data_IF_437500371476
#
_entry.id   IF_437500371476
#
_cell.length_a   1.000
_cell.length_b   1.000
_cell.length_c   1.000
_cell.angle_alpha   90.00
_cell.angle_beta   90.00
_cell.angle_gamma   90.00
#
_symmetry.space_group_name_H-M   'P 1'
#
loop_
_entity.id
_entity.type
_entity.pdbx_description
1 polymer ?
#
# COMPACT_ATOMS: atom_id res chain seq x y z
N UNK A 1 28.84 34.88 -2.83
CA UNK A 1 28.34 34.92 -1.51
C UNK A 1 26.73 35.10 -1.29
N UNK A 2 26.13 36.19 -2.08
CA UNK A 2 24.75 36.29 -1.75
C UNK A 2 23.68 35.24 -2.97
N UNK A 3 24.70 34.98 -3.74
CA UNK A 3 24.15 33.54 -4.99
C UNK A 3 24.21 32.39 -4.22
N UNK A 4 25.13 31.83 -3.84
CA UNK A 4 24.81 30.57 -3.07
C UNK A 4 23.69 30.72 -1.87
N UNK A 5 23.50 31.53 -1.27
CA UNK A 5 22.86 31.57 -0.18
C UNK A 5 21.31 31.48 -0.79
N UNK A 6 21.39 32.50 -1.67
CA UNK A 6 19.71 32.42 -2.36
C UNK A 6 19.68 30.84 -2.75
N UNK A 7 20.37 30.24 -3.38
CA UNK A 7 20.44 28.95 -4.36
C UNK A 7 20.22 27.91 -3.26
N UNK A 8 21.04 27.77 -1.70
CA UNK A 8 20.91 26.98 -0.72
C UNK A 8 19.21 27.10 -0.18
N UNK A 9 18.62 28.18 -0.06
CA UNK A 9 17.72 28.73 0.49
C UNK A 9 16.30 27.99 -0.46
N UNK A 10 16.17 27.90 -1.78
CA UNK A 10 15.42 28.01 -2.70
C UNK A 10 15.82 26.54 -2.68
N UNK A 11 16.99 25.56 -2.97
CA UNK A 11 16.52 24.38 -2.51
C UNK A 11 15.85 23.77 -1.27
N UNK A 12 16.34 24.71 -0.35
CA UNK A 12 15.52 23.90 0.95
C UNK A 12 14.32 24.33 0.74
N UNK A 13 13.79 25.36 0.51
CA UNK A 13 12.56 25.64 0.22
C UNK A 13 11.41 24.47 -0.94
N UNK A 14 12.43 23.85 -1.86
CA UNK A 14 11.62 23.02 -2.14
C UNK A 14 11.80 21.24 -1.64
N UNK A 15 12.46 20.91 -1.09
CA UNK A 15 12.89 19.49 -0.54
C UNK A 15 12.11 19.42 0.99
N UNK A 16 11.63 20.78 1.62
CA UNK A 16 10.48 21.03 2.42
C UNK A 16 8.90 20.68 2.21
N UNK A 17 8.73 21.66 0.78
CA UNK A 17 7.22 21.33 0.48
C UNK A 17 7.28 20.28 -0.40
N UNK A 18 8.21 19.20 -0.71
CA UNK A 18 7.94 18.00 -1.09
C UNK A 18 7.97 17.07 -0.21
N UNK A 19 8.62 17.03 0.89
CA UNK A 19 8.20 16.19 2.09
C UNK A 19 7.16 16.18 3.14
N UNK A 20 6.60 17.70 2.91
CA UNK A 20 5.19 18.21 3.12
C UNK A 20 4.54 17.39 2.37
N UNK A 21 4.49 17.60 1.29
CA UNK A 21 3.26 16.71 -0.16
C UNK A 21 3.06 15.52 0.08
N UNK A 22 4.61 15.10 0.56
CA UNK A 22 4.17 12.88 0.56
C UNK A 22 3.48 13.03 2.19
N UNK A 23 3.95 13.48 2.45
CA UNK A 23 3.52 13.40 4.35
C UNK A 23 1.69 13.49 4.38
N UNK A 24 1.40 14.51 3.36
CA UNK A 24 -0.12 14.78 3.36
C UNK A 24 -0.64 13.66 2.50
N UNK A 25 -0.05 13.12 1.51
CA UNK A 25 -0.57 12.11 0.88
C UNK A 25 -0.71 10.99 1.90
N UNK A 26 0.36 10.08 2.54
CA UNK A 26 0.13 9.52 3.25
C UNK A 26 -0.79 9.91 4.38
N UNK A 27 -0.74 10.60 5.27
CA UNK A 27 -1.91 10.72 6.02
C UNK A 27 -3.90 10.77 5.30
N UNK A 28 -3.66 11.08 4.10
CA UNK A 28 -4.62 10.98 3.37
C UNK A 28 -5.39 9.58 2.91
N UNK A 29 -3.90 9.00 2.48
CA UNK A 29 -4.08 7.36 2.19
C UNK A 29 -4.42 6.50 3.10
N UNK A 30 -3.55 6.83 4.60
CA UNK A 30 -4.56 6.42 5.89
C UNK A 30 -5.78 6.68 6.40
N UNK A 31 -5.96 7.77 5.60
CA UNK A 31 -7.60 7.82 6.45
C UNK A 31 -8.86 7.43 5.26
N UNK A 32 -8.03 7.35 4.26
CA UNK A 32 -8.72 6.95 3.02
C UNK A 32 -9.23 4.92 3.40
N UNK A 33 -7.93 4.64 3.67
CA UNK A 33 -7.96 2.86 4.35
C UNK A 33 -8.69 2.93 5.30
N UNK A 34 -9.24 3.78 6.21
CA UNK A 34 -9.89 3.41 7.92
C UNK A 34 -11.36 4.06 7.16
N UNK A 35 -11.42 5.08 6.48
CA UNK A 35 -12.87 5.18 6.18
C UNK A 35 -13.18 3.78 5.51
N UNK A 36 -12.62 3.24 4.19
CA UNK A 36 -12.82 1.80 3.73
C UNK A 36 -13.18 1.07 4.68
N UNK A 37 -12.03 0.89 5.53
CA UNK A 37 -12.47 -0.73 6.06
C UNK A 37 -13.32 -0.54 7.04
N UNK A 38 -12.93 0.28 8.27
CA UNK A 38 -13.45 0.78 9.42
C UNK A 38 -15.07 1.21 8.99
N UNK A 39 -15.04 2.25 8.01
CA UNK A 39 -16.81 2.65 7.79
C UNK A 39 -17.76 2.14 6.73
N UNK A 40 -17.04 2.06 5.57
CA UNK A 40 -17.90 1.79 4.24
C UNK A 40 -17.72 0.44 4.20
N UNK A 41 -16.85 -0.41 4.44
CA UNK A 41 -17.31 -2.17 4.21
C UNK A 41 -17.89 -2.96 5.23
N UNK A 42 -17.96 -2.64 6.63
CA UNK A 42 -19.29 -2.53 7.75
C UNK A 42 -20.65 -2.19 7.08
N UNK A 43 -20.61 -0.96 6.76
CA UNK A 43 -21.76 -0.26 6.46
C UNK A 43 -22.44 -1.58 5.42
N UNK A 44 -22.22 -1.80 4.42
CA UNK A 44 -22.26 -2.12 2.95
C UNK A 44 -22.63 -3.19 3.36
N UNK A 45 -21.77 -4.24 4.11
CA UNK A 45 -22.28 -5.78 4.47
C UNK A 45 -23.45 -5.70 5.39
N UNK A 46 -23.02 -4.82 6.38
CA UNK A 46 -24.34 -4.63 7.17
C UNK A 46 -25.89 -4.17 6.68
N UNK A 47 -26.08 -3.41 5.76
CA UNK A 47 -26.82 -3.49 5.05
C UNK A 47 -27.83 -4.38 3.74
N UNK A 48 -26.93 -5.66 3.48
CA UNK A 48 -27.35 -6.34 2.79
C UNK A 48 -27.09 -5.89 1.30
N UNK A 49 -25.90 -5.67 0.93
CA UNK A 49 -25.61 -5.21 -0.25
C UNK A 49 -24.50 -5.50 -0.58
N UNK A 50 -24.07 -6.92 -0.54
CA UNK A 50 -22.98 -7.51 -0.95
C UNK A 50 -21.89 -7.87 -1.64
N UNK A 51 -22.53 -7.18 -3.20
CA UNK A 51 -22.09 -6.70 -4.43
C UNK A 51 -21.26 -5.21 -3.92
N UNK A 52 -21.88 -3.61 -3.64
CA UNK A 52 -21.10 -3.09 -3.19
C UNK A 52 -20.02 -2.87 -1.91
N UNK A 53 -20.27 -3.87 -0.76
CA UNK A 53 -19.43 -3.93 0.52
C UNK A 53 -17.88 -4.81 -0.44
N UNK A 54 -17.90 -5.43 -1.51
CA UNK A 54 -17.18 -6.61 -2.08
C UNK A 54 -16.16 -5.00 -3.32
N UNK A 55 -16.86 -4.28 -3.61
CA UNK A 55 -16.38 -3.34 -4.60
C UNK A 55 -15.75 -2.83 -3.42
N UNK A 56 -15.66 -1.97 -2.89
CA UNK A 56 -15.29 -1.11 -1.68
C UNK A 56 -14.25 -2.09 -0.88
N UNK A 57 -14.02 -3.12 -0.60
CA UNK A 57 -13.60 -3.83 -0.12
C UNK A 57 -12.30 -3.91 -1.01
N UNK A 58 -12.42 -4.42 -2.26
CA UNK A 58 -11.40 -4.33 -3.34
C UNK A 58 -10.49 -2.72 -3.92
N UNK A 59 -11.57 -2.35 -3.53
CA UNK A 59 -11.11 -0.16 -3.78
C UNK A 59 -10.25 -0.27 -2.72
N UNK A 60 -10.50 -1.05 -1.77
CA UNK A 60 -9.85 -0.19 -0.33
C UNK A 60 -8.31 -0.74 -0.43
N UNK A 61 -8.09 -1.77 -1.56
CA UNK A 61 -6.64 -2.52 -1.66
C UNK A 61 -5.58 -1.31 -2.39
N UNK A 62 -6.09 -0.48 -2.89
CA UNK A 62 -5.82 0.93 -3.41
C UNK A 62 -5.14 1.77 -2.45
N UNK A 63 -6.11 2.41 -1.82
CA UNK A 63 -5.06 3.28 -0.47
C UNK A 63 -4.63 2.39 0.10
N UNK A 64 -4.96 1.37 1.12
CA UNK A 64 -3.93 0.52 1.62
C UNK A 64 -2.69 0.35 1.23
N UNK A 65 -2.57 -0.25 -0.06
CA UNK A 65 -0.54 -0.54 -0.77
C UNK A 65 -0.13 0.81 -0.79
N UNK A 66 -1.25 2.34 -0.85
CA UNK A 66 -0.01 3.20 -1.05
C UNK A 66 0.37 3.86 0.10
N UNK A 67 -0.43 3.16 1.59
CA UNK A 67 0.31 3.70 2.64
C UNK A 67 1.44 2.85 2.56
N UNK A 68 1.39 1.05 2.06
CA UNK A 68 2.24 0.84 2.29
C UNK A 68 4.28 0.81 1.70
N UNK A 69 3.55 1.46 0.41
CA UNK A 69 4.46 2.20 -0.96
C UNK A 69 5.00 3.63 0.07
N UNK A 70 3.95 4.16 0.68
CA UNK A 70 4.08 5.92 0.79
C UNK A 70 5.57 5.55 2.11
N UNK A 71 5.35 4.58 3.43
CA UNK A 71 5.93 4.04 3.97
C UNK A 71 7.23 3.60 3.74
N UNK A 72 7.29 2.50 2.88
CA UNK A 72 8.45 2.33 2.04
C UNK A 72 8.93 3.63 1.01
N UNK A 73 8.81 4.66 0.99
CA UNK A 73 9.04 5.41 0.62
C UNK A 73 9.87 6.68 1.40
N UNK A 74 9.52 6.99 2.23
CA UNK A 74 9.81 7.89 3.18
C UNK A 74 10.83 7.11 4.57
N UNK A 75 10.25 6.03 5.21
CA UNK A 75 11.03 5.41 6.25
C UNK A 75 11.76 4.16 6.26
N UNK A 76 12.38 3.85 5.07
CA UNK A 76 13.19 2.91 4.05
C UNK A 76 14.71 3.80 4.26
N UNK A 77 16.07 2.85 4.55
CA UNK A 77 17.45 3.53 4.16
C UNK A 77 17.58 2.25 3.37
N UNK A 78 17.45 2.48 2.34
CA UNK A 78 18.32 1.77 1.26
C UNK A 78 19.84 1.80 1.04
N UNK A 79 20.80 1.02 1.09
CA UNK A 79 22.20 1.56 0.78
C UNK A 79 22.16 0.91 -0.33
N UNK A 80 21.70 0.03 -1.03
CA UNK A 80 21.80 0.32 -2.77
C UNK A 80 20.80 -0.10 -3.65
N UNK A 81 20.70 0.13 -4.97
CA UNK A 81 19.31 -0.63 -5.37
C UNK A 81 18.70 -1.71 -4.76
N UNK A 82 17.50 -1.62 -4.21
CA UNK A 82 16.97 -2.78 -3.99
C UNK A 82 16.29 -3.68 -4.75
N UNK A 83 15.93 -5.25 -4.72
CA UNK A 83 15.96 -5.83 -5.40
C UNK A 83 14.34 -5.52 -5.50
N UNK A 84 13.78 -5.85 -6.91
CA UNK A 84 11.94 -5.75 -6.71
C UNK A 84 11.99 -7.82 -6.10
N UNK A 85 12.62 -8.43 -5.60
CA UNK A 85 11.73 -9.34 -4.88
C UNK A 85 11.23 -9.60 -4.03
N UNK A 86 10.84 -8.08 -3.17
CA UNK A 86 9.85 -8.14 -1.97
C UNK A 86 8.90 -7.90 -2.94
N UNK A 87 8.59 -7.19 -3.74
CA UNK A 87 7.40 -6.86 -4.32
C UNK A 87 6.76 -8.25 -5.34
N UNK A 88 7.53 -8.62 -5.64
CA UNK A 88 7.72 -9.92 -6.69
C UNK A 88 6.69 -10.81 -5.81
N UNK A 89 7.34 -10.98 -4.69
CA UNK A 89 6.73 -11.79 -3.78
C UNK A 89 5.46 -11.38 -3.07
N UNK A 90 5.87 -10.26 -2.44
CA UNK A 90 4.05 -9.52 -2.32
C UNK A 90 3.12 -10.10 -3.23
N UNK A 91 3.27 -9.30 -5.13
CA UNK A 91 2.21 -9.60 -6.10
C UNK A 91 1.81 -11.31 -5.89
N UNK A 92 3.12 -12.38 -5.88
CA UNK A 92 2.84 -13.42 -5.80
C UNK A 92 1.90 -14.09 -4.60
N UNK A 93 1.82 -13.98 -3.66
CA UNK A 93 1.31 -14.19 -2.29
C UNK A 93 0.02 -13.47 -2.64
N UNK A 94 -0.34 -11.97 -3.05
CA UNK A 94 -2.13 -11.94 -3.47
C UNK A 94 -3.27 -13.05 -4.26
N UNK A 95 -1.92 -13.24 -5.37
CA UNK A 95 -2.41 -13.95 -6.70
C UNK A 95 -2.58 -15.16 -5.70
N UNK A 96 -1.57 -15.95 -5.19
CA UNK A 96 -1.98 -17.37 -4.58
C UNK A 96 -3.24 -17.07 -3.44
N UNK A 97 -2.87 -16.63 -2.55
CA UNK A 97 -4.20 -16.19 -2.21
C UNK A 97 -5.88 -16.32 -2.23
N UNK A 98 -5.62 -15.21 -3.32
CA UNK A 98 -7.06 -15.54 -4.09
C UNK A 98 -7.09 -16.44 -4.99
N UNK A 99 -6.66 -16.69 -5.81
CA UNK A 99 -6.68 -18.11 -6.65
C UNK A 99 -7.53 -19.45 -5.26
N UNK A 100 -6.39 -19.24 -3.97
CA UNK A 100 -6.53 -20.42 -2.97
C UNK A 100 -8.47 -19.70 -2.66
N UNK A 101 -8.47 -18.59 -2.42
CA UNK A 101 -9.86 -18.45 -2.14
C UNK A 101 -11.23 -18.57 -2.56
N UNK A 102 -10.51 -18.57 -4.07
CA UNK A 102 -11.18 -18.56 -5.24
C UNK A 102 -11.83 -20.45 -5.20
N UNK A 103 -10.78 -21.28 -5.65
CA UNK A 103 -10.80 -22.55 -5.36
C UNK A 103 -12.01 -23.22 -3.89
N UNK A 104 -11.97 -22.60 -3.17
CA UNK A 104 -12.29 -23.17 -1.85
C UNK A 104 -13.91 -22.98 -1.92
N UNK A 105 -14.19 -21.70 -2.73
CA UNK A 105 -15.46 -21.05 -2.63
C UNK A 105 -16.24 -21.97 -4.10
N UNK A 106 -15.10 -22.86 -5.15
CA UNK A 106 -15.56 -23.81 -6.08
C UNK A 106 -15.80 -24.99 -5.60
N UNK A 107 -15.19 -24.82 -4.58
CA UNK A 107 -15.29 -26.38 -4.21
C UNK A 107 -16.51 -26.53 -3.06
N UNK A 108 -17.16 -25.69 -2.36
CA UNK A 108 -18.29 -25.24 -1.73
C UNK A 108 -17.80 -25.13 -0.52
N UNK A 109 -16.86 -24.36 -0.14
CA UNK A 109 -16.42 -23.99 1.24
C UNK A 109 -16.41 -22.77 0.98
N UNK A 110 -17.42 -21.71 1.36
CA UNK A 110 -17.59 -20.69 1.57
C UNK A 110 -17.37 -19.87 2.60
N UNK A 111 -17.51 -18.45 3.04
CA UNK A 111 -16.66 -17.68 3.88
C UNK A 111 -17.67 -17.36 5.13
N UNK A 112 -19.11 -18.45 4.89
CA UNK A 112 -20.10 -18.82 5.87
C UNK A 112 -20.13 -19.77 6.58
N UNK A 113 -19.49 -20.83 6.07
CA UNK A 113 -18.84 -22.59 6.00
C UNK A 113 -17.78 -22.38 7.08
N UNK A 114 -16.82 -22.17 6.53
CA UNK A 114 -15.32 -21.86 7.11
C UNK A 114 -14.62 -20.69 7.16
N UNK A 115 -15.83 -19.82 7.79
CA UNK A 115 -15.05 -18.55 7.99
C UNK A 115 -13.16 -18.54 8.27
N UNK A 116 -12.52 -19.24 9.08
CA UNK A 116 -10.93 -19.41 9.38
C UNK A 116 -10.38 -19.84 8.15
N UNK A 117 -10.58 -21.17 7.24
CA UNK A 117 -10.03 -21.00 5.78
C UNK A 117 -9.86 -19.45 5.09
N UNK A 118 -10.78 -18.52 4.55
CA UNK A 118 -10.69 -17.42 4.14
C UNK A 118 -10.06 -16.68 4.85
N UNK A 119 -10.33 -16.34 6.43
CA UNK A 119 -9.58 -15.39 7.28
C UNK A 119 -7.30 -15.42 6.81
N UNK A 120 -7.64 -16.75 6.25
CA UNK A 120 -6.31 -17.13 6.03
C UNK A 120 -5.78 -16.74 4.87
N UNK A 121 -6.87 -16.36 4.10
CA UNK A 121 -6.44 -16.20 2.59
C UNK A 121 -6.84 -14.75 3.10
N UNK A 122 -7.52 -13.83 3.48
CA UNK A 122 -7.87 -12.22 3.47
C UNK A 122 -6.09 -11.73 4.27
N UNK A 123 -5.44 -12.50 5.04
CA UNK A 123 -4.69 -11.72 5.47
C UNK A 123 -3.44 -12.02 4.58
N UNK A 124 -3.47 -12.98 4.58
CA UNK A 124 -2.41 -13.44 2.89
C UNK A 124 -2.35 -12.04 2.02
N UNK A 125 -3.84 -12.09 1.79
CA UNK A 125 -3.39 -10.94 0.45
C UNK A 125 -3.30 -9.54 1.42
N UNK A 126 -3.71 -9.21 2.61
CA UNK A 126 -3.53 -7.52 2.78
C UNK A 126 -1.84 -7.81 3.01
N UNK A 127 -1.19 -9.38 3.77
CA UNK A 127 -0.02 -9.05 3.54
C UNK A 127 1.11 -8.91 2.06
N UNK A 128 0.66 -9.49 1.30
CA UNK A 128 0.66 -9.45 -0.17
C UNK A 128 0.65 -7.80 -0.84
N UNK A 129 -0.44 -7.18 -0.68
CA UNK A 129 -0.42 -5.65 -0.86
C UNK A 129 0.96 -5.43 -0.27
N UNK A 130 0.77 -5.26 1.35
CA UNK A 130 1.89 -4.11 1.86
C UNK A 130 3.23 -4.53 1.55
N UNK A 131 3.39 -6.05 1.07
CA UNK A 131 4.79 -6.05 0.18
C UNK A 131 4.88 -5.57 -0.34
N UNK A 132 4.37 -5.75 -1.19
CA UNK A 132 4.14 -4.95 -3.14
C UNK A 132 4.53 -3.71 -2.73
N UNK A 133 3.66 -2.41 -2.32
CA UNK A 133 3.66 -1.03 -1.81
C UNK A 133 5.36 -1.14 -1.44
N UNK A 134 5.28 -1.46 -0.23
CA UNK A 134 6.82 -1.37 0.59
C UNK A 134 8.03 -1.42 -0.27
N UNK A 135 7.78 -2.66 -1.20
CA UNK A 135 8.91 -2.89 -1.99
C UNK A 135 9.11 -2.12 -3.08
N UNK A 136 7.98 -1.57 -3.71
CA UNK A 136 8.16 -0.53 -4.39
C UNK A 136 8.14 0.91 -4.03
N UNK A 137 8.08 1.17 -2.45
CA UNK A 137 8.31 2.51 -1.98
C UNK A 137 9.80 2.24 -1.77
N UNK A 138 10.79 1.51 -1.45
CA UNK A 138 12.15 1.10 -0.84
C UNK A 138 12.47 1.34 -2.33
N UNK A 139 12.39 0.85 -2.85
CA UNK A 139 13.29 1.24 -5.00
C UNK A 139 13.01 2.26 -5.30
N UNK A 140 11.74 3.07 -4.82
CA UNK A 140 11.43 4.57 -5.35
C UNK A 140 12.09 5.85 -4.70
N UNK A 141 12.33 5.06 -3.58
CA UNK A 141 13.46 6.08 -2.52
C UNK A 141 14.87 5.92 -3.36
N UNK A 142 15.69 4.94 -2.83
CA UNK A 142 16.72 4.79 -3.56
C UNK A 142 17.20 5.03 -4.99
N UNK A 143 16.46 5.04 -6.14
CA UNK A 143 16.50 6.03 -7.33
C UNK A 143 16.52 7.39 -7.45
N UNK A 144 15.30 7.84 -6.67
CA UNK A 144 15.40 9.29 -5.86
C UNK A 144 17.50 9.36 -5.28
N UNK A 145 17.44 9.07 -4.77
CA UNK A 145 18.94 9.25 -3.48
C UNK A 145 19.85 8.98 -4.68
N UNK A 146 19.77 8.13 -5.51
CA UNK A 146 20.77 8.24 -7.12
C UNK A 146 20.47 9.35 -7.60
N UNK A 147 19.56 9.57 -7.85
CA UNK A 147 19.36 10.68 -9.02
C UNK A 147 19.79 12.27 -8.17
N UNK A 148 20.16 12.67 -6.88
CA UNK A 148 20.16 13.31 -6.31
C UNK A 148 21.69 13.86 -5.76
N UNK A 149 22.47 12.55 -5.71
CA UNK A 149 23.75 12.17 -5.43
C UNK A 149 24.77 13.06 -7.07
N UNK A 150 25.12 13.92 -7.10
CA UNK A 150 25.90 14.63 -7.76
C UNK A 150 27.29 13.63 -8.50
#
# INVERSE_FOLDING_TARGET
MVDRLMTAAELASNDMTRRTSGLVLLAGAVLATVVVYAGLVPRYALTDEPARALLTLVGGWVPYTLVFYLLGRFYSSPSSLPSMRTADLGLGAVLIFLLLSLGLEAWGFTPERIPEAHLVQAIGIFTGLALFGWGIGRRSKAITDVAETP
#
